data_IF_003067945706
#
_entry.id   IF_003067945706
#
_cell.length_a   1.000
_cell.length_b   1.000
_cell.length_c   1.000
_cell.angle_alpha   90.00
_cell.angle_beta   90.00
_cell.angle_gamma   90.00
#
_symmetry.space_group_name_H-M   'P 1'
#
loop_
_entity.id
_entity.type
_entity.pdbx_description
1 polymer ?
#
# COMPACT_ATOMS: atom_id res chain seq x y z
N UNK A 1 15.63 -16.75 11.77
CA UNK A 1 15.23 -18.11 11.59
C UNK A 1 14.52 -18.30 13.03
N UNK A 2 14.76 -17.75 14.36
CA UNK A 2 13.79 -18.18 15.51
C UNK A 2 12.39 -17.81 15.31
N UNK A 3 12.25 -16.59 14.47
CA UNK A 3 10.23 -16.17 14.24
C UNK A 3 9.83 -16.80 13.42
N UNK A 4 10.54 -18.22 12.71
CA UNK A 4 10.36 -18.40 11.74
C UNK A 4 9.48 -20.15 12.04
N UNK A 5 10.60 -20.25 13.38
CA UNK A 5 10.61 -21.74 13.46
C UNK A 5 9.21 -21.41 15.12
N UNK A 6 8.70 -20.03 15.45
CA UNK A 6 8.06 -19.92 15.70
C UNK A 6 6.01 -20.05 15.32
N UNK A 7 6.61 -20.44 14.24
CA UNK A 7 5.17 -19.99 13.67
C UNK A 7 4.89 -18.64 12.70
N UNK A 8 5.78 -17.65 12.43
CA UNK A 8 5.55 -16.95 11.59
C UNK A 8 5.69 -17.20 9.93
N UNK A 9 4.26 -16.57 9.64
CA UNK A 9 3.81 -16.80 8.06
C UNK A 9 4.33 -15.50 6.90
N UNK A 10 4.65 -14.35 8.16
CA UNK A 10 5.34 -13.44 7.12
C UNK A 10 6.06 -12.41 7.93
N UNK A 11 6.55 -11.39 6.69
CA UNK A 11 7.65 -10.54 7.75
C UNK A 11 6.93 -9.26 7.35
N UNK A 12 6.35 -7.80 7.77
CA UNK A 12 6.01 -6.77 7.35
C UNK A 12 6.41 -5.41 7.89
N UNK A 13 6.46 -4.28 7.55
CA UNK A 13 7.21 -3.18 8.16
C UNK A 13 5.69 -2.08 8.67
N UNK A 14 4.00 -2.58 8.55
CA UNK A 14 2.94 -2.08 8.63
C UNK A 14 3.35 -1.59 9.82
N UNK A 15 2.99 0.65 10.09
CA UNK A 15 2.81 0.84 10.87
C UNK A 15 4.40 2.19 11.00
N UNK A 16 5.14 1.09 10.23
CA UNK A 16 6.13 2.14 10.08
C UNK A 16 6.99 2.01 8.94
N UNK A 17 7.44 2.53 7.58
CA UNK A 17 7.69 2.54 6.52
C UNK A 17 9.12 2.48 6.52
N UNK A 18 10.12 1.41 5.99
CA UNK A 18 11.56 1.57 6.23
C UNK A 18 11.62 2.43 5.14
N UNK A 19 12.52 3.17 5.60
CA UNK A 19 12.77 4.49 4.75
C UNK A 19 13.91 4.08 3.62
N UNK A 20 14.78 3.25 4.32
CA UNK A 20 16.67 2.88 3.77
C UNK A 20 16.16 1.91 3.06
N UNK A 21 16.17 1.76 1.25
CA UNK A 21 16.20 0.75 0.26
C UNK A 21 17.19 -0.38 0.71
N UNK A 22 18.32 -0.32 1.23
CA UNK A 22 19.43 -1.56 1.33
C UNK A 22 18.88 -1.91 2.88
N UNK A 23 18.04 -1.15 3.38
CA UNK A 23 17.49 -1.67 4.86
C UNK A 23 16.49 -2.65 4.51
N UNK A 24 15.03 -2.43 3.54
CA UNK A 24 14.66 -3.33 2.98
C UNK A 24 15.02 -4.67 2.23
N UNK A 25 16.00 -4.24 0.99
CA UNK A 25 16.50 -5.30 0.29
C UNK A 25 17.34 -6.17 1.11
N UNK A 26 18.15 -6.25 2.71
CA UNK A 26 18.71 -6.89 3.76
C UNK A 26 17.37 -7.57 3.96
N UNK A 27 16.03 -7.22 4.53
CA UNK A 27 15.36 -7.77 5.35
C UNK A 27 14.71 -8.89 4.20
N UNK A 28 14.45 -8.70 2.61
CA UNK A 28 14.04 -9.54 1.69
C UNK A 28 14.89 -10.12 1.73
N UNK A 29 16.46 -10.53 1.34
CA UNK A 29 17.61 -11.22 1.47
C UNK A 29 17.34 -12.03 2.68
N UNK A 30 17.17 -11.78 3.89
CA UNK A 30 16.81 -12.66 5.02
C UNK A 30 15.79 -13.47 4.80
N UNK A 31 14.57 -12.94 4.52
CA UNK A 31 13.43 -13.22 3.84
C UNK A 31 13.52 -14.14 2.97
N UNK A 32 14.04 -14.43 1.92
CA UNK A 32 14.29 -14.84 1.29
C UNK A 32 14.77 -16.41 1.36
N UNK A 33 16.15 -16.26 2.35
CA UNK A 33 16.87 -17.83 2.94
C UNK A 33 15.97 -18.28 3.82
N UNK A 34 14.84 -17.69 4.11
CA UNK A 34 14.18 -18.59 5.12
C UNK A 34 12.77 -19.15 4.35
N UNK A 35 12.50 -18.72 3.02
CA UNK A 35 11.03 -18.90 2.21
C UNK A 35 10.32 -18.19 2.77
N UNK A 36 9.99 -17.49 3.81
CA UNK A 36 9.05 -16.40 3.79
C UNK A 36 8.47 -15.20 3.37
N UNK A 37 7.53 -14.81 2.96
CA UNK A 37 7.14 -13.70 1.73
C UNK A 37 7.33 -12.48 2.69
N UNK A 38 7.94 -11.25 2.30
CA UNK A 38 7.45 -10.15 3.01
C UNK A 38 6.01 -9.11 2.07
N UNK A 39 5.40 -8.46 3.28
CA UNK A 39 4.57 -7.32 3.30
C UNK A 39 4.82 -6.48 3.45
N UNK A 40 4.67 -5.42 2.44
CA UNK A 40 5.11 -4.30 2.08
C UNK A 40 3.99 -2.78 2.22
N UNK A 41 4.23 -1.99 3.66
CA UNK A 41 3.19 -1.32 3.67
C UNK A 41 3.96 -0.10 2.83
N UNK A 42 3.49 -0.06 1.77
CA UNK A 42 4.34 1.13 0.61
C UNK A 42 3.71 2.41 0.91
N UNK A 43 4.50 3.34 1.60
CA UNK A 43 4.54 4.52 1.97
C UNK A 43 5.66 5.46 1.62
N UNK A 44 6.17 6.42 1.10
CA UNK A 44 7.64 6.96 0.97
C UNK A 44 7.34 7.93 2.18
N UNK A 45 8.41 7.56 3.13
CA UNK A 45 8.16 8.78 4.32
C UNK A 45 8.90 10.20 4.43
N UNK A 46 9.07 10.50 3.26
CA UNK A 46 9.48 11.64 2.75
C UNK A 46 8.41 12.35 2.20
N UNK A 47 7.46 12.02 1.74
CA UNK A 47 6.95 12.61 0.56
C UNK A 47 5.04 12.62 1.20
N UNK A 48 4.87 13.64 1.37
CA UNK A 48 3.37 13.61 1.98
C UNK A 48 3.23 13.29 3.77
N UNK A 49 4.27 12.98 4.23
CA UNK A 49 4.35 13.10 5.60
C UNK A 49 3.60 14.63 6.15
N UNK A 50 2.94 13.58 7.61
CA UNK A 50 1.78 14.37 8.32
C UNK A 50 0.37 15.01 7.49
N UNK A 51 0.48 14.28 5.92
CA UNK A 51 -0.54 14.82 5.06
C UNK A 51 -2.01 13.59 5.73
N UNK A 52 -3.13 14.38 5.60
CA UNK A 52 -4.50 13.51 6.34
C UNK A 52 -5.45 13.50 5.54
N UNK A 53 -5.03 13.27 4.02
CA UNK A 53 -6.06 12.63 2.94
C UNK A 53 -5.03 13.31 1.75
N UNK A 54 -6.38 12.83 0.96
CA UNK A 54 -5.38 12.72 -1.04
C UNK A 54 -4.55 14.02 -0.76
N UNK A 55 -3.74 14.03 -1.74
CA UNK A 55 -3.43 15.07 -2.74
C UNK A 55 -3.86 15.64 -3.73
N UNK A 56 -4.85 16.41 -3.52
CA UNK A 56 -6.26 17.17 -4.80
C UNK A 56 -6.64 18.12 -4.62
N UNK A 57 -7.58 19.03 -5.33
CA UNK A 57 -8.22 19.85 -5.52
C UNK A 57 -9.09 19.89 -4.28
N UNK A 58 -9.70 18.54 -4.04
CA UNK A 58 -10.14 18.95 -2.47
C UNK A 58 -9.61 18.86 -1.23
N UNK A 59 -8.41 18.33 -1.36
CA UNK A 59 -7.49 19.14 0.07
C UNK A 59 -7.10 20.20 -0.01
N UNK A 60 -6.37 20.73 -1.58
CA UNK A 60 -6.79 22.66 -1.71
C UNK A 60 -7.55 23.37 -1.05
N UNK A 61 -8.84 22.75 -1.40
CA UNK A 61 -10.29 23.52 -0.84
C UNK A 61 -10.56 23.19 0.81
N UNK A 62 -10.26 22.18 0.95
CA UNK A 62 -10.49 22.12 2.96
C UNK A 62 -9.29 22.61 3.69
N UNK A 63 -8.02 23.54 2.84
CA UNK A 63 -6.84 23.47 3.52
C UNK A 63 -5.94 22.42 4.33
N UNK A 64 -6.07 21.16 3.86
CA UNK A 64 -5.65 20.38 4.78
C UNK A 64 -4.31 19.82 3.81
N UNK A 65 -3.27 19.69 4.50
CA UNK A 65 -2.27 18.90 3.77
C UNK A 65 -2.64 17.52 3.56
N UNK A 66 -2.57 17.46 1.87
CA UNK A 66 -2.70 16.06 1.36
C UNK A 66 -1.17 15.15 1.12
N UNK A 67 -1.39 13.98 0.80
CA UNK A 67 -0.51 12.83 0.43
C UNK A 67 -0.97 12.29 -1.44
N UNK A 68 0.37 12.93 -1.39
CA UNK A 68 0.47 12.06 -3.13
C UNK A 68 0.60 10.69 -3.48
N UNK A 69 -0.30 10.23 -4.86
CA UNK A 69 -0.23 8.71 -5.13
C UNK A 69 1.38 8.40 -5.00
N UNK A 70 2.38 9.24 -5.60
CA UNK A 70 3.59 9.01 -6.09
C UNK A 70 4.15 8.66 -4.25
N UNK A 71 3.85 8.84 -3.21
CA UNK A 71 4.30 8.19 -2.15
C UNK A 71 4.03 6.73 -1.59
N UNK A 72 3.12 6.34 -2.37
CA UNK A 72 2.92 5.00 -2.53
C UNK A 72 3.39 4.00 -3.62
N UNK A 73 3.20 4.93 -5.13
CA UNK A 73 3.96 3.63 -6.10
C UNK A 73 5.43 3.84 -5.98
N UNK A 74 5.92 5.11 -5.82
CA UNK A 74 7.75 5.00 -5.32
C UNK A 74 7.85 3.59 -4.33
N UNK A 75 7.53 3.15 -3.30
CA UNK A 75 7.69 2.26 -2.75
C UNK A 75 7.33 0.47 -3.21
N UNK A 76 6.09 0.66 -4.04
CA UNK A 76 5.62 -0.82 -4.46
C UNK A 76 6.84 -0.67 -5.94
N UNK A 77 7.50 0.12 -6.38
CA UNK A 77 8.42 -0.09 -7.64
C UNK A 77 9.76 -0.59 -7.16
N UNK A 78 9.86 -0.07 -6.05
CA UNK A 78 11.27 -0.61 -5.10
C UNK A 78 11.12 -1.90 -4.62
N UNK A 79 9.93 -2.28 -4.24
CA UNK A 79 9.99 -3.80 -4.35
C UNK A 79 9.42 -4.22 -5.31
N UNK A 80 9.36 -4.26 -6.16
CA UNK A 80 8.85 -4.85 -8.28
C UNK A 80 10.36 -4.64 -7.97
N UNK A 81 10.96 -4.39 -8.07
CA UNK A 81 12.60 -4.28 -8.61
C UNK A 81 13.67 -4.95 -8.35
N UNK A 82 12.96 -5.30 -6.28
CA UNK A 82 13.93 -6.15 -5.19
C UNK A 82 13.61 -7.26 -5.39
N UNK A 83 11.87 -7.43 -5.59
CA UNK A 83 11.28 -8.99 -5.67
C UNK A 83 12.47 -10.40 -6.55
N UNK A 84 12.39 -10.18 -7.70
CA UNK A 84 13.04 -10.68 -9.13
C UNK A 84 14.49 -10.19 -8.29
N UNK A 85 15.44 -9.79 -7.94
CA UNK A 85 16.98 -9.40 -7.93
C UNK A 85 17.10 -10.40 -6.80
N UNK A 86 16.37 -10.79 -5.71
CA UNK A 86 16.55 -11.61 -4.34
C UNK A 86 15.63 -13.17 -4.69
N UNK A 87 15.06 -13.11 -5.53
CA UNK A 87 14.06 -14.33 -5.90
C UNK A 87 12.89 -14.99 -4.87
N UNK A 88 12.36 -13.85 -4.52
CA UNK A 88 11.61 -13.76 -3.23
C UNK A 88 10.08 -12.99 -3.67
N UNK A 89 9.22 -13.62 -3.17
CA UNK A 89 7.42 -13.22 -3.39
C UNK A 89 7.24 -12.03 -2.43
N UNK A 90 6.45 -11.06 -2.93
CA UNK A 90 6.48 -9.39 -2.20
C UNK A 90 4.62 -9.52 -2.49
N UNK A 91 4.17 -8.98 -1.23
CA UNK A 91 2.92 -8.67 -1.14
C UNK A 91 2.59 -7.39 -0.62
N UNK A 92 1.69 -6.34 -1.42
CA UNK A 92 1.35 -5.35 -1.97
C UNK A 92 0.44 -5.11 -0.62
N UNK A 93 0.22 -4.35 0.35
CA UNK A 93 -0.85 -4.06 1.44
C UNK A 93 -1.43 -2.97 1.13
N UNK A 94 -3.06 -3.02 1.09
CA UNK A 94 -3.78 -1.78 0.95
C UNK A 94 -3.55 -1.29 -0.22
N UNK A 95 -3.32 -1.02 -1.67
CA UNK A 95 -3.08 -1.01 -2.69
C UNK A 95 -4.38 0.26 -2.95
N UNK A 96 -3.71 1.43 -3.27
CA UNK A 96 -5.09 2.55 -3.05
C UNK A 96 -5.16 3.44 -4.24
N UNK A 97 -4.04 3.43 -5.19
CA UNK A 97 -3.69 4.13 -6.63
C UNK A 97 -4.13 3.84 -8.34
N UNK A 98 -4.63 4.32 -8.92
CA UNK A 98 -4.33 3.66 -10.19
C UNK A 98 -3.16 3.07 -10.98
N UNK A 99 -2.59 4.13 -10.26
CA UNK A 99 -1.15 4.17 -10.89
C UNK A 99 -0.26 2.63 -10.17
N UNK A 100 -0.74 2.36 -9.54
CA UNK A 100 0.19 1.04 -8.36
C UNK A 100 -0.39 0.06 -8.86
N UNK A 101 -1.80 0.22 -9.21
CA UNK A 101 -2.64 -1.11 -10.03
C UNK A 101 -1.88 -1.10 -11.59
N UNK A 102 -1.26 -0.05 -12.65
CA UNK A 102 -0.79 0.03 -13.37
C UNK A 102 0.45 -0.82 -13.15
N UNK A 103 1.46 -0.27 -12.22
CA UNK A 103 2.51 -0.78 -11.80
C UNK A 103 2.46 -2.17 -11.75
N UNK A 104 1.37 -2.89 -11.12
CA UNK A 104 1.50 -4.12 -10.89
C UNK A 104 1.11 -4.61 -11.80
N UNK A 105 0.37 -4.48 -12.78
CA UNK A 105 -0.26 -5.14 -13.61
C UNK A 105 1.25 -5.36 -14.31
N UNK A 106 1.35 -4.34 -14.90
CA UNK A 106 3.20 -4.37 -15.78
C UNK A 106 4.09 -5.67 -15.32
N UNK A 107 4.53 -5.12 -13.87
CA UNK A 107 5.05 -6.08 -13.41
C UNK A 107 5.01 -7.47 -13.28
N UNK A 108 3.09 -7.94 -13.40
CA UNK A 108 2.65 -9.30 -12.99
C UNK A 108 3.01 -9.76 -14.74
N UNK A 109 2.94 -8.72 -15.87
CA UNK A 109 3.19 -9.42 -17.18
C UNK A 109 4.58 -9.74 -17.16
N UNK A 110 5.78 -8.78 -17.00
CA UNK A 110 6.71 -9.55 -16.68
C UNK A 110 7.34 -11.05 -16.03
N UNK A 111 6.19 -11.79 -15.47
CA UNK A 111 6.96 -12.91 -14.44
C UNK A 111 6.88 -12.63 -13.26
N UNK A 112 6.96 -11.08 -12.50
CA UNK A 112 7.18 -10.80 -11.29
C UNK A 112 6.37 -11.60 -10.10
N UNK A 113 6.88 -12.09 -9.43
CA UNK A 113 5.68 -13.10 -8.33
C UNK A 113 5.62 -12.15 -6.69
N UNK A 114 4.82 -10.87 -7.96
CA UNK A 114 4.17 -9.54 -6.55
C UNK A 114 3.20 -10.25 -6.36
N UNK A 115 2.61 -9.85 -5.27
CA UNK A 115 0.93 -10.41 -5.03
C UNK A 115 0.30 -9.04 -4.41
N UNK A 116 -0.92 -8.85 -4.19
CA UNK A 116 -1.00 -7.21 -3.98
C UNK A 116 -3.10 -7.07 -3.32
N UNK A 117 -2.93 -6.74 -2.22
CA UNK A 117 -4.75 -6.74 -1.49
C UNK A 117 -5.20 -5.15 -1.88
N UNK A 118 -6.62 -4.81 -1.80
CA UNK A 118 -6.79 -3.52 -1.72
C UNK A 118 -8.14 -3.66 -0.60
N UNK A 119 -8.61 -2.36 -0.09
CA UNK A 119 -9.22 -2.77 1.12
C UNK A 119 -11.46 -2.48 0.88
N UNK A 120 -12.21 -2.40 1.04
CA UNK A 120 -13.62 -2.32 1.01
C UNK A 120 -13.76 -1.05 0.99
N UNK A 121 -13.53 -0.61 1.88
CA UNK A 121 -13.55 1.25 2.18
C UNK A 121 -13.16 2.06 0.77
N UNK A 122 -11.76 1.38 -0.17
CA UNK A 122 -11.16 2.17 -1.17
C UNK A 122 -12.38 1.72 -2.40
N UNK A 123 -12.92 0.94 -2.47
CA UNK A 123 -14.00 0.27 -3.75
C UNK A 123 -15.18 0.95 -3.54
N UNK A 124 -15.37 1.43 -2.39
CA UNK A 124 -16.97 2.14 -1.68
C UNK A 124 -16.93 3.67 -1.59
N UNK A 125 -15.53 4.10 -1.14
CA UNK A 125 -15.48 5.16 -0.76
C UNK A 125 -14.55 6.22 -1.41
N UNK A 126 -14.47 7.27 -1.64
CA UNK A 126 -13.32 8.29 -2.53
C UNK A 126 -13.00 9.31 -1.86
N UNK A 127 -12.55 10.20 -1.90
CA UNK A 127 -11.80 11.42 -1.15
C UNK A 127 -13.02 12.64 -1.02
N UNK A 128 -13.87 12.64 -1.58
CA UNK A 128 -15.10 13.51 -1.33
C UNK A 128 -15.99 13.01 -0.08
N UNK A 129 -15.69 11.69 0.98
CA UNK A 129 -15.82 11.54 1.85
C UNK A 129 -15.59 11.76 3.65
N UNK A 130 -13.99 13.05 2.91
CA UNK A 130 -13.36 13.67 4.13
C UNK A 130 -13.90 14.91 4.08
N UNK A 131 -15.10 15.48 3.54
CA UNK A 131 -15.76 16.57 3.34
C UNK A 131 -16.42 16.48 4.26
N UNK A 132 -16.67 18.05 4.98
CA UNK A 132 -16.98 18.77 6.48
C UNK A 132 -16.26 18.07 7.60
N UNK A 133 -14.51 17.96 7.41
CA UNK A 133 -13.85 17.38 7.98
C UNK A 133 -14.05 15.96 8.83
N UNK A 134 -14.91 15.03 7.93
CA UNK A 134 -15.11 14.14 8.37
C UNK A 134 -14.11 13.06 8.95
N UNK A 135 -13.61 12.79 10.20
CA UNK A 135 -12.32 12.46 10.62
C UNK A 135 -12.69 11.18 10.30
N UNK A 136 -13.91 10.10 10.29
CA UNK A 136 -13.89 8.75 10.42
C UNK A 136 -13.48 8.27 8.89
N UNK A 137 -13.25 9.38 7.69
CA UNK A 137 -12.66 8.87 6.57
C UNK A 137 -11.18 8.74 6.28
N UNK A 138 -10.50 9.68 7.60
CA UNK A 138 -9.44 9.23 8.00
C UNK A 138 -8.76 8.27 7.83
N UNK A 139 -8.16 7.28 6.39
CA UNK A 139 -7.36 6.52 6.69
C UNK A 139 -6.19 6.10 6.07
N UNK A 140 -5.25 5.42 6.49
CA UNK A 140 -3.91 5.64 5.71
C UNK A 140 -3.58 4.42 4.57
N UNK A 141 -3.44 3.99 4.13
CA UNK A 141 -3.53 5.39 2.83
C UNK A 141 -4.81 5.94 2.48
N UNK A 142 -4.74 7.32 1.97
CA UNK A 142 -5.39 8.20 1.92
C UNK A 142 -6.83 7.39 0.88
N UNK A 143 -8.46 7.27 0.96
CA UNK A 143 -8.95 7.48 0.28
C UNK A 143 -8.84 8.49 -0.75
N UNK A 144 -8.81 8.30 -2.67
CA UNK A 144 -7.82 8.66 -3.25
C UNK A 144 -9.08 9.00 -4.54
N UNK A 145 -9.26 9.30 -5.53
CA UNK A 145 -9.82 9.85 -6.40
C UNK A 145 -11.19 8.48 -6.42
N UNK A 146 -12.63 9.03 -7.68
CA UNK A 146 -13.31 8.10 -7.82
C UNK A 146 -12.77 7.43 -8.86
N UNK A 147 -11.76 7.71 -9.63
CA UNK A 147 -10.99 7.30 -10.56
C UNK A 147 -10.13 6.49 -10.57
N UNK A 148 -9.37 6.48 -9.15
CA UNK A 148 -8.79 5.68 -8.70
C UNK A 148 -9.63 4.30 -8.08
N UNK A 149 -11.07 4.40 -7.02
CA UNK A 149 -11.56 3.50 -7.04
C UNK A 149 -12.05 2.66 -7.95
N UNK A 150 -12.59 3.06 -8.76
CA UNK A 150 -12.66 2.29 -10.63
C UNK A 150 -11.78 1.46 -11.19
N UNK A 151 -10.25 2.06 -10.67
CA UNK A 151 -9.22 1.41 -11.17
C UNK A 151 -9.55 0.45 -10.22
N UNK A 152 -9.34 -0.15 -9.13
CA UNK A 152 -9.01 -0.95 -8.10
C UNK A 152 -10.32 -2.01 -8.44
N UNK A 153 -11.26 -1.56 -8.59
CA UNK A 153 -12.68 -2.30 -8.87
C UNK A 153 -12.41 -3.15 -10.29
N UNK A 154 -11.44 -2.23 -11.25
CA UNK A 154 -11.22 -3.40 -11.77
C UNK A 154 -10.28 -3.97 -12.14
N UNK A 155 -9.02 -3.95 -11.25
CA UNK A 155 -7.96 -4.25 -11.50
C UNK A 155 -8.22 -5.89 -10.43
N UNK A 156 -9.68 -5.81 -9.68
CA UNK A 156 -10.04 -6.81 -8.62
C UNK A 156 -10.33 -7.76 -9.47
N UNK A 157 -11.14 -7.59 -10.58
CA UNK A 157 -11.69 -8.10 -11.61
C UNK A 157 -10.93 -8.64 -12.47
N UNK A 158 -9.70 -8.28 -12.79
CA UNK A 158 -8.57 -8.84 -14.00
C UNK A 158 -7.87 -9.44 -13.05
N UNK A 159 -7.74 -9.58 -12.02
CA UNK A 159 -6.96 -10.52 -11.01
C UNK A 159 -5.38 -9.69 -10.94
N UNK A 160 -5.47 -8.32 -10.99
CA UNK A 160 -4.20 -7.56 -10.49
C UNK A 160 -3.97 -7.50 -9.67
N UNK A 161 -5.23 -7.28 -8.87
CA UNK A 161 -5.24 -7.73 -7.23
C UNK A 161 -5.74 -8.66 -6.73
N UNK A 162 -5.04 -9.11 -5.91
CA UNK A 162 -5.46 -11.17 -5.68
C UNK A 162 -6.50 -10.98 -4.78
N UNK A 163 -6.68 -9.93 -3.58
CA UNK A 163 -7.42 -10.57 -2.44
C UNK A 163 -7.95 -8.94 -2.20
N UNK A 164 -8.88 -9.13 -0.92
CA UNK A 164 -9.52 -7.98 0.11
C UNK A 164 -9.34 -8.01 1.12
N UNK A 165 -8.42 -7.34 1.75
CA UNK A 165 -7.64 -7.25 3.38
C UNK A 165 -8.63 -5.99 4.01
N UNK A 166 -9.30 -6.66 4.80
CA UNK A 166 -10.05 -5.01 5.75
C UNK A 166 -9.13 -3.99 6.49
N UNK A 167 -7.89 -3.95 6.88
CA UNK A 167 -7.31 -3.21 7.59
C UNK A 167 -7.50 -2.60 8.60
N UNK A 168 -8.28 -3.64 9.25
CA UNK A 168 -8.93 -3.14 10.70
C UNK A 168 -8.47 -2.82 11.97
N UNK A 169 -8.33 -1.30 11.56
CA UNK A 169 -8.06 -0.07 12.54
C UNK A 169 -8.77 0.12 13.33
N UNK A 170 -8.78 -0.40 14.72
CA UNK A 170 -10.22 0.48 15.77
C UNK A 170 -9.71 1.65 16.14
N UNK A 171 -9.55 2.95 16.40
CA UNK A 171 -10.05 4.58 17.01
C UNK A 171 -10.42 4.13 18.33
N UNK A 172 -10.19 4.96 19.24
CA UNK A 172 -11.31 5.37 20.47
C UNK A 172 -11.74 6.73 19.92
N UNK A 173 -13.45 6.77 20.35
CA UNK A 173 -13.84 8.04 19.67
C UNK A 173 -13.61 9.71 19.95
N UNK A 174 -12.85 9.61 21.37
CA UNK A 174 -11.58 10.91 21.26
C UNK A 174 -10.51 10.68 20.95
N UNK A 175 -10.09 9.90 20.50
CA UNK A 175 -8.46 10.11 19.25
C UNK A 175 -8.77 11.29 18.27
#
# INVERSE_FOLDING_TARGET
>A
DTLACAGCVAFSNYGVTIAYTELFCRAMDYASDLGIVVIDNCEDPFLGNGGSMNESPVSGRLGLKGKPGAAETIQIARAIELAPYLNIRVHIAHVSTRQSVELLAGAKDKGATVTAETCPNYLVLNESSVECYNTRAKVNPPLRTPDDSAALLQALRDGVIDSLATDHAPHAAHE
#
